data_IF_648505463509
#
_entry.id   IF_648505463509
#
_cell.length_a   1.000
_cell.length_b   1.000
_cell.length_c   1.000
_cell.angle_alpha   90.00
_cell.angle_beta   90.00
_cell.angle_gamma   90.00
#
_symmetry.space_group_name_H-M   'P 1'
#
loop_
_entity.id
_entity.type
_entity.pdbx_description
1 polymer ?
#
# COMPACT_ATOMS: atom_id res chain seq x y z
N UNK A 1 -9.36 0.39 6.48
CA UNK A 1 -8.84 -0.58 5.35
C UNK A 1 -7.02 -0.27 4.98
N UNK A 2 -6.52 -1.58 5.05
CA UNK A 2 -4.80 -1.49 5.71
C UNK A 2 -4.72 -1.03 4.02
N UNK A 3 -2.93 -1.11 3.58
CA UNK A 3 -2.37 -1.24 2.38
C UNK A 3 -2.32 -2.58 2.11
N UNK A 4 -2.33 -3.30 2.90
CA UNK A 4 -2.19 -4.96 2.65
C UNK A 4 -3.84 -5.41 1.96
N UNK A 5 -4.84 -4.75 3.06
CA UNK A 5 -6.20 -5.25 2.82
C UNK A 5 -6.79 -5.01 0.66
N UNK A 6 -6.23 -3.44 0.39
CA UNK A 6 -6.13 -3.07 -0.83
C UNK A 6 -5.97 -3.89 -2.10
N UNK A 7 -4.74 -4.74 -1.68
CA UNK A 7 -4.80 -5.69 -2.61
C UNK A 7 -5.02 -7.18 -2.56
N UNK A 8 -5.32 -7.52 -1.46
CA UNK A 8 -6.34 -8.72 -1.20
C UNK A 8 -7.64 -8.43 -1.52
N UNK A 9 -8.17 -7.61 -1.93
CA UNK A 9 -9.38 -7.19 -2.51
C UNK A 9 -9.53 -7.19 -3.71
N UNK A 10 -8.21 -6.63 -4.73
CA UNK A 10 -7.99 -6.65 -5.64
C UNK A 10 -7.75 -7.95 -6.28
N UNK A 11 -7.06 -8.49 -5.89
CA UNK A 11 -7.14 -9.83 -6.12
C UNK A 11 -8.06 -11.01 -6.05
N UNK A 12 -8.92 -10.83 -4.79
CA UNK A 12 -10.01 -11.78 -4.41
C UNK A 12 -11.42 -11.36 -5.99
N UNK A 13 -11.28 -10.08 -5.91
CA UNK A 13 -12.46 -9.40 -6.96
C UNK A 13 -12.00 -10.74 -8.48
N UNK A 14 -10.59 -10.81 -8.87
CA UNK A 14 -10.10 -11.41 -9.89
C UNK A 14 -10.87 -13.20 -9.99
N UNK A 15 -10.48 -13.95 -8.51
CA UNK A 15 -10.67 -15.09 -8.60
C UNK A 15 -11.84 -15.72 -9.84
N UNK A 16 -11.45 -16.20 -10.29
CA UNK A 16 -12.15 -17.18 -11.45
C UNK A 16 -12.27 -16.50 -12.74
N UNK A 17 -11.75 -15.03 -13.07
CA UNK A 17 -10.83 -14.43 -14.24
C UNK A 17 -10.08 -16.23 -15.00
N UNK A 18 -10.63 -16.17 -16.31
CA UNK A 18 -10.01 -17.26 -17.49
C UNK A 18 -9.16 -16.38 -18.84
N UNK A 19 -7.98 -17.09 -18.76
CA UNK A 19 -7.59 -16.42 -20.08
C UNK A 19 -7.98 -16.44 -20.99
N UNK A 20 -7.66 -15.92 -22.11
CA UNK A 20 -8.16 -15.53 -23.36
C UNK A 20 -7.65 -16.44 -24.67
N UNK A 21 -8.52 -16.92 -25.63
CA UNK A 21 -7.77 -17.65 -26.75
C UNK A 21 -6.85 -16.29 -27.78
N UNK A 22 -7.77 -15.30 -27.14
CA UNK A 22 -7.35 -14.01 -28.20
C UNK A 22 -7.21 -13.02 -27.92
N UNK A 23 -7.08 -11.29 -28.16
CA UNK A 23 -6.79 -10.35 -27.53
C UNK A 23 -7.96 -9.75 -27.68
N UNK A 24 -9.38 -10.63 -27.83
CA UNK A 24 -11.12 -10.16 -27.77
C UNK A 24 -11.07 -10.45 -26.37
N UNK A 25 -12.52 -9.29 -25.88
CA UNK A 25 -12.77 -10.02 -24.35
C UNK A 25 -12.14 -9.76 -23.29
N UNK A 26 -11.10 -9.08 -23.47
CA UNK A 26 -10.32 -9.17 -22.13
C UNK A 26 -10.58 -8.95 -21.11
N UNK A 27 -11.19 -7.65 -20.44
CA UNK A 27 -12.72 -7.71 -19.14
C UNK A 27 -13.14 -8.60 -18.90
N UNK A 28 -14.09 -9.11 -19.93
CA UNK A 28 -14.64 -10.67 -19.38
C UNK A 28 -14.18 -11.19 -18.36
N UNK A 29 -14.80 -11.85 -16.85
CA UNK A 29 -14.40 -12.82 -16.39
C UNK A 29 -14.13 -14.55 -17.20
N UNK A 30 -14.45 -14.45 -18.08
CA UNK A 30 -14.89 -15.67 -18.73
C UNK A 30 -15.62 -15.95 -19.90
N UNK A 31 -15.53 -14.58 -20.65
CA UNK A 31 -16.17 -14.76 -21.90
C UNK A 31 -14.47 -15.08 -23.19
N UNK A 32 -14.61 -15.84 -23.84
CA UNK A 32 -13.53 -15.90 -24.91
C UNK A 32 -12.41 -16.85 -24.27
N UNK A 33 -12.33 -17.78 -23.26
CA UNK A 33 -11.71 -18.35 -22.41
C UNK A 33 -11.17 -19.44 -23.55
N UNK A 34 -9.68 -19.75 -23.55
CA UNK A 34 -9.08 -20.67 -24.07
C UNK A 34 -8.15 -20.59 -24.10
N UNK A 35 -6.49 -21.01 -24.50
CA UNK A 35 -5.18 -21.79 -23.82
C UNK A 35 -4.25 -20.80 -24.56
N UNK A 36 -4.30 -19.44 -24.89
CA UNK A 36 -3.99 -18.79 -25.66
C UNK A 36 -2.84 -17.36 -24.79
N UNK A 37 -3.18 -17.52 -23.16
CA UNK A 37 -2.23 -16.55 -22.65
C UNK A 37 -2.71 -14.74 -22.56
N UNK A 38 -3.83 -15.14 -23.48
CA UNK A 38 -4.27 -13.42 -23.22
C UNK A 38 -5.01 -12.98 -22.39
N UNK A 39 -4.09 -11.87 -21.48
CA UNK A 39 -5.43 -11.30 -20.64
C UNK A 39 -5.57 -10.08 -19.99
N UNK A 40 -6.12 -9.42 -19.27
CA UNK A 40 -6.54 -7.87 -19.65
C UNK A 40 -4.81 -7.45 -18.90
N UNK A 41 -4.42 -8.51 -17.74
CA UNK A 41 -3.12 -8.02 -17.09
C UNK A 41 -2.28 -7.83 -17.81
N UNK A 42 -1.61 -8.48 -19.08
CA UNK A 42 -0.46 -8.37 -20.33
C UNK A 42 -0.86 -6.93 -21.05
N UNK A 43 -2.39 -6.86 -21.53
CA UNK A 43 -2.64 -5.61 -22.32
C UNK A 43 -2.64 -4.52 -21.65
N UNK A 44 -2.96 -4.18 -19.94
CA UNK A 44 -2.24 -3.09 -19.23
C UNK A 44 -1.15 -2.89 -18.89
N UNK A 45 -0.30 -3.81 -18.50
CA UNK A 45 0.99 -3.44 -18.56
C UNK A 45 2.54 -3.90 -18.84
N UNK A 46 1.85 -5.12 -19.91
CA UNK A 46 3.15 -5.54 -20.81
C UNK A 46 2.16 -5.74 -21.82
N UNK A 47 2.01 -4.80 -23.10
CA UNK A 47 1.09 -4.68 -24.01
C UNK A 47 1.99 -6.18 -25.32
N UNK A 48 3.50 -5.87 -25.11
CA UNK A 48 4.38 -6.84 -26.26
C UNK A 48 4.18 -7.93 -25.78
N UNK A 49 4.33 -8.42 -24.62
CA UNK A 49 3.84 -9.66 -23.66
C UNK A 49 2.47 -10.65 -23.74
N UNK A 50 1.61 -10.21 -24.58
CA UNK A 50 0.20 -11.10 -24.48
C UNK A 50 0.68 -12.22 -25.25
N UNK A 51 0.12 -13.43 -24.85
CA UNK A 51 0.10 -14.55 -24.84
C UNK A 51 1.19 -15.20 -24.53
N UNK A 52 1.87 -14.86 -23.14
CA UNK A 52 3.27 -15.20 -22.63
C UNK A 52 2.45 -15.32 -21.24
N UNK A 53 2.97 -16.53 -20.88
CA UNK A 53 2.59 -16.65 -19.28
C UNK A 53 2.65 -15.56 -18.48
N UNK A 54 1.59 -15.51 -17.60
CA UNK A 54 1.16 -14.10 -16.96
C UNK A 54 1.10 -14.38 -15.41
N UNK A 55 1.33 -15.26 -14.82
CA UNK A 55 1.33 -15.41 -13.02
C UNK A 55 2.31 -14.07 -12.47
N UNK A 56 3.26 -13.29 -12.96
CA UNK A 56 4.17 -12.06 -12.37
C UNK A 56 2.99 -10.75 -12.99
N UNK A 57 2.29 -10.86 -13.97
CA UNK A 57 2.01 -9.45 -14.77
C UNK A 57 0.67 -9.75 -13.80
N UNK A 58 0.00 -10.63 -13.45
CA UNK A 58 -0.70 -10.40 -12.48
C UNK A 58 -0.68 -10.01 -11.10
N UNK A 59 0.17 -10.08 -10.18
CA UNK A 59 1.18 -9.41 -9.42
C UNK A 59 1.29 -8.48 -9.47
N UNK A 60 1.98 -7.85 -10.86
CA UNK A 60 1.86 -6.57 -10.85
C UNK A 60 0.69 -5.83 -11.01
N UNK A 61 -0.06 -6.46 -11.93
CA UNK A 61 -1.73 -5.48 -12.08
C UNK A 61 -1.83 -4.98 -10.51
N UNK A 62 -2.38 -6.28 -9.76
CA UNK A 62 -3.09 -6.00 -8.51
C UNK A 62 -2.21 -4.92 -7.71
N UNK A 63 -1.05 -4.83 -8.06
CA UNK A 63 0.13 -3.64 -6.97
C UNK A 63 -0.58 -2.77 -7.49
N UNK A 64 -0.49 -2.27 -9.04
CA UNK A 64 -0.60 -1.27 -9.60
C UNK A 64 -2.04 -0.85 -9.63
N UNK A 65 -3.10 -1.46 -9.75
CA UNK A 65 -4.70 -1.24 -9.36
C UNK A 65 -4.56 -0.64 -7.58
N UNK A 66 -4.08 -0.86 -6.97
CA UNK A 66 -3.90 -0.48 -5.69
C UNK A 66 -3.51 0.23 -5.34
N UNK A 67 -2.13 0.77 -5.80
CA UNK A 67 -1.64 2.01 -5.41
C UNK A 67 -0.72 2.60 -6.72
N UNK A 68 -1.19 2.68 -7.93
CA UNK A 68 -0.44 3.29 -9.44
C UNK A 68 0.92 3.16 -9.66
N UNK A 69 1.37 2.73 -10.64
CA UNK A 69 2.66 2.02 -11.05
C UNK A 69 4.27 2.78 -10.22
N UNK A 70 3.74 4.14 -9.76
CA UNK A 70 5.06 4.36 -9.10
C UNK A 70 5.21 4.13 -7.85
N UNK A 71 4.62 3.89 -6.82
CA UNK A 71 4.20 3.06 -5.59
C UNK A 71 4.24 1.73 -6.09
N UNK A 72 3.45 0.92 -7.07
CA UNK A 72 3.41 -0.28 -6.91
C UNK A 72 5.30 -0.80 -7.21
N UNK A 73 5.52 0.00 -8.31
CA UNK A 73 7.36 -0.72 -8.29
C UNK A 73 8.01 -0.19 -7.34
N UNK A 74 8.00 0.26 -6.45
CA UNK A 74 8.79 0.84 -5.17
C UNK A 74 8.32 -0.47 -4.10
N UNK A 75 6.90 -0.81 -4.00
CA UNK A 75 6.55 -1.89 -3.42
C UNK A 75 7.12 -3.05 -3.78
N UNK A 76 7.59 -3.43 -4.71
CA UNK A 76 8.06 -4.61 -5.20
C UNK A 76 9.54 -4.83 -5.54
N UNK A 77 10.04 -4.60 -4.57
CA UNK A 77 11.76 -4.27 -4.90
C UNK A 77 12.33 -3.35 -6.04
N UNK A 78 11.46 -2.52 -6.68
CA UNK A 78 11.94 -1.34 -7.44
C UNK A 78 11.96 -1.50 -8.62
N UNK A 79 10.93 -3.02 -9.16
CA UNK A 79 11.00 -2.81 -10.63
C UNK A 79 9.16 -4.05 -11.19
N UNK A 80 8.81 -3.87 -12.14
CA UNK A 80 7.99 -4.93 -12.97
C UNK A 80 8.96 -6.28 -13.14
N UNK A 81 8.38 -7.15 -13.83
CA UNK A 81 8.77 -7.98 -14.68
C UNK A 81 7.75 -9.16 -15.12
N UNK A 82 7.66 -9.79 -16.09
CA UNK A 82 6.89 -11.05 -16.35
C UNK A 82 7.79 -12.01 -15.71
N UNK A 83 8.74 -12.47 -16.09
CA UNK A 83 9.76 -13.47 -15.15
C UNK A 83 10.17 -13.54 -14.02
N UNK A 84 9.06 -14.73 -13.05
CA UNK A 84 9.19 -14.64 -11.93
C UNK A 84 10.59 -14.44 -11.60
N UNK A 85 12.06 -15.38 -11.60
CA UNK A 85 12.94 -14.99 -10.99
C UNK A 85 13.53 -13.99 -10.79
N UNK A 86 13.33 -12.74 -12.19
CA UNK A 86 13.64 -11.51 -11.84
C UNK A 86 12.89 -11.03 -10.86
N UNK A 87 11.35 -10.97 -10.73
CA UNK A 87 10.96 -10.29 -9.61
C UNK A 87 11.21 -10.67 -8.12
N UNK A 88 11.63 -12.12 -8.20
CA UNK A 88 12.06 -12.62 -6.50
C UNK A 88 13.46 -11.76 -6.42
N UNK A 89 14.49 -11.77 -7.39
CA UNK A 89 15.89 -11.03 -7.41
C UNK A 89 15.50 -9.60 -7.32
N UNK A 90 14.33 -8.83 -7.17
CA UNK A 90 14.27 -7.35 -6.84
C UNK A 90 14.12 -7.14 -5.31
N UNK A 91 13.20 -8.27 -4.69
CA UNK A 91 13.53 -8.03 -3.46
C UNK A 91 14.47 -8.92 -2.90
N UNK A 92 15.33 -9.70 -3.38
CA UNK A 92 16.59 -10.01 -2.57
C UNK A 92 17.43 -9.16 -2.87
N UNK A 93 17.64 -8.30 -3.56
CA UNK A 93 18.38 -7.09 -3.81
C UNK A 93 17.91 -6.03 -2.65
N UNK A 94 16.81 -5.78 -2.17
CA UNK A 94 16.70 -5.28 -1.48
C UNK A 94 16.50 -5.34 -0.05
N UNK A 95 16.79 -6.86 0.41
CA UNK A 95 16.65 -7.72 1.57
C UNK A 95 15.24 -7.84 2.23
N UNK A 96 14.38 -7.93 1.26
CA UNK A 96 13.08 -8.15 0.79
C UNK A 96 12.50 -9.35 1.20
N UNK A 97 13.47 -10.50 0.98
CA UNK A 97 12.93 -11.98 0.41
C UNK A 97 13.35 -12.78 1.58
N UNK A 98 12.29 -13.30 2.24
CA UNK A 98 12.18 -14.46 3.65
C UNK A 98 12.14 -15.64 2.81
N UNK A 99 12.63 -16.73 3.43
CA UNK A 99 13.04 -18.34 3.42
C UNK A 99 11.57 -18.88 4.58
N UNK A 100 11.44 -17.79 5.19
CA UNK A 100 9.88 -18.49 6.31
C UNK A 100 9.42 -17.38 6.75
N UNK A 101 8.28 -17.73 7.83
CA UNK A 101 7.40 -16.59 8.27
C UNK A 101 6.78 -15.61 7.16
N UNK A 102 5.68 -16.10 6.43
CA UNK A 102 5.02 -15.50 5.19
C UNK A 102 3.99 -14.62 5.82
N UNK A 103 3.98 -13.76 5.27
CA UNK A 103 2.48 -12.76 5.71
C UNK A 103 1.70 -12.28 4.79
N UNK A 104 -0.24 -12.24 4.63
CA UNK A 104 -0.38 -11.18 4.02
C UNK A 104 -0.10 -10.47 3.46
N UNK A 105 -0.39 -10.65 1.96
CA UNK A 105 0.45 -9.41 1.23
C UNK A 105 1.35 -9.71 0.21
N UNK A 106 2.57 -10.72 1.21
CA UNK A 106 3.70 -11.11 0.20
C UNK A 106 3.53 -11.67 -0.84
N UNK A 107 4.52 -11.34 -1.74
CA UNK A 107 4.27 -12.23 -2.99
C UNK A 107 4.76 -13.74 -2.52
N UNK A 108 4.14 -14.56 -2.94
CA UNK A 108 5.01 -16.13 -2.95
C UNK A 108 5.54 -16.35 -4.15
N UNK A 109 6.80 -17.04 -4.28
CA UNK A 109 7.55 -17.41 -5.13
C UNK A 109 7.90 -19.38 -5.04
N UNK A 110 7.49 -19.85 -6.12
CA UNK A 110 7.53 -21.52 -6.02
C UNK A 110 8.95 -21.61 -6.94
N UNK A 111 9.50 -22.51 -7.03
CA UNK A 111 10.51 -22.85 -7.45
C UNK A 111 10.13 -24.50 -8.29
N UNK A 112 10.27 -24.52 -9.74
CA UNK A 112 10.37 -25.43 -10.40
C UNK A 112 11.77 -26.34 -10.43
N UNK A 113 12.16 -27.34 -10.98
CA UNK A 113 13.67 -28.12 -11.48
C UNK A 113 14.82 -27.17 -11.56
N UNK A 114 14.15 -26.07 -12.39
CA UNK A 114 16.05 -25.54 -12.36
C UNK A 114 15.86 -23.92 -12.22
N UNK A 115 14.36 -23.10 -11.49
CA UNK A 115 14.40 -21.99 -11.32
C UNK A 115 13.06 -21.76 -10.78
N UNK A 116 12.79 -20.86 -9.77
CA UNK A 116 11.52 -20.02 -9.93
C UNK A 116 10.87 -19.77 -11.01
N UNK A 117 9.67 -20.35 -11.02
CA UNK A 117 8.72 -20.57 -12.07
C UNK A 117 7.18 -20.28 -11.86
N UNK A 118 6.52 -20.20 -10.92
CA UNK A 118 5.48 -19.32 -10.55
C UNK A 118 5.42 -18.58 -9.55
N UNK A 119 4.26 -17.95 -9.29
CA UNK A 119 4.23 -16.81 -7.89
C UNK A 119 2.22 -17.04 -7.52
N UNK A 120 2.46 -15.64 -6.87
CA UNK A 120 0.95 -15.73 -6.22
C UNK A 120 1.06 -14.36 -4.94
N UNK A 121 0.26 -14.24 -4.73
CA UNK A 121 -0.05 -13.11 -3.31
C UNK A 121 -0.99 -13.92 -2.11
N UNK A 122 0.03 -13.95 -1.40
CA UNK A 122 0.03 -14.26 0.27
C UNK A 122 -1.34 -13.85 0.76
N UNK A 123 -2.83 -14.55 0.85
CA UNK A 123 -3.83 -14.09 1.65
C UNK A 123 -4.23 -14.49 3.20
N UNK A 124 -3.53 -15.31 3.57
CA UNK A 124 -3.43 -15.88 4.76
C UNK A 124 -2.53 -16.78 5.27
N UNK A 125 -1.83 -16.63 6.40
CA UNK A 125 -1.16 -17.89 6.60
C UNK A 125 -1.72 -18.10 8.30
N UNK A 126 -1.94 -19.70 8.26
CA UNK A 126 -2.40 -20.08 9.55
C UNK A 126 -0.91 -20.94 10.37
N UNK A 127 -1.19 -21.83 11.22
CA UNK A 127 -0.04 -22.40 11.89
C UNK A 127 0.68 -23.40 10.81
N UNK A 128 0.06 -24.04 10.17
CA UNK A 128 0.81 -24.87 8.86
C UNK A 128 0.40 -24.91 7.73
N UNK A 129 -0.28 -23.87 7.31
CA UNK A 129 -0.52 -23.44 5.64
C UNK A 129 -0.86 -22.00 5.25
N UNK A 130 -0.25 -22.20 4.20
CA UNK A 130 -0.62 -20.63 3.62
C UNK A 130 -1.50 -20.79 2.05
N UNK A 131 -2.05 -19.57 2.45
CA UNK A 131 -3.21 -19.43 1.26
C UNK A 131 -3.15 -18.52 0.48
N UNK A 132 -3.43 -18.61 -0.84
CA UNK A 132 -2.89 -17.84 -1.99
C UNK A 132 -4.40 -17.46 -2.87
N UNK A 133 -3.34 -16.43 -3.93
CA UNK A 133 -4.54 -15.78 -5.04
C UNK A 133 -3.36 -15.76 -6.07
N UNK A 134 -3.92 -16.58 -6.82
CA UNK A 134 -2.37 -16.72 -7.79
C UNK A 134 -3.05 -16.28 -9.34
N UNK A 135 -2.75 -15.99 -10.11
CA UNK A 135 -3.12 -16.01 -11.33
C UNK A 135 -2.43 -17.07 -12.24
N UNK A 136 -2.48 -17.36 -13.73
CA UNK A 136 -1.90 -18.46 -14.16
C UNK A 136 -1.98 -19.69 -13.62
N UNK A 137 -3.20 -20.21 -13.35
CA UNK A 137 -2.79 -21.43 -12.48
C UNK A 137 -4.33 -22.33 -13.10
N UNK A 138 -4.62 -23.07 -11.97
CA UNK A 138 -5.87 -24.15 -11.71
C UNK A 138 -6.28 -24.15 -10.50
N UNK A 139 -7.90 -24.58 -10.23
CA UNK A 139 -8.12 -24.86 -9.34
C UNK A 139 -7.63 -26.02 -8.50
N UNK A 140 -6.93 -27.19 -9.22
CA UNK A 140 -6.52 -28.29 -8.87
C UNK A 140 -5.62 -27.65 -7.26
N UNK A 141 -5.15 -29.01 -6.24
CA UNK A 141 -4.67 -28.31 -5.37
C UNK A 141 -2.80 -28.22 -5.48
N UNK A 142 -1.80 -28.82 -6.90
CA UNK A 142 -0.77 -28.74 -7.44
C UNK A 142 -0.70 -26.97 -7.93
N UNK A 143 0.74 -26.96 -7.47
CA UNK A 143 1.55 -25.39 -7.88
C UNK A 143 1.91 -25.84 -9.42
N UNK A 144 0.87 -24.96 -10.30
CA UNK A 144 0.53 -25.12 -11.87
C UNK A 144 0.85 -23.59 -12.75
N UNK A 145 2.32 -23.62 -13.12
CA UNK A 145 3.00 -22.54 -13.49
C UNK A 145 2.13 -21.83 -14.79
N UNK A 146 1.19 -22.83 -15.39
CA UNK A 146 0.52 -21.93 -16.87
C UNK A 146 -0.90 -22.90 -16.52
N UNK A 147 -1.83 -22.80 -16.06
CA UNK A 147 -2.81 -23.22 -15.66
C UNK A 147 -4.27 -22.28 -16.01
N UNK A 148 -4.27 -21.47 -16.73
CA UNK A 148 -5.05 -20.71 -17.47
C UNK A 148 -6.16 -19.77 -16.50
N UNK A 149 -6.09 -19.84 -15.75
CA UNK A 149 -7.36 -18.91 -14.34
C UNK A 149 -6.44 -18.37 -12.95
N UNK A 150 -7.33 -17.45 -12.37
CA UNK A 150 -6.77 -16.81 -11.54
C UNK A 150 -7.71 -17.67 -10.35
N UNK A 151 -6.69 -18.53 -9.46
CA UNK A 151 -8.06 -19.28 -8.44
C UNK A 151 -6.77 -19.17 -6.55
N UNK A 152 -7.85 -19.48 -5.76
CA UNK A 152 -7.22 -19.81 -4.47
C UNK A 152 -6.77 -20.89 -4.47
N UNK A 153 -5.53 -20.82 -3.41
CA UNK A 153 -4.73 -22.20 -3.34
C UNK A 153 -4.77 -21.86 -1.98
N UNK A 154 -3.81 -23.40 -1.36
CA UNK A 154 -3.36 -23.47 -0.61
C UNK A 154 -2.19 -24.65 -0.39
N UNK A 155 -1.68 -24.33 -0.07
CA UNK A 155 0.26 -25.31 0.61
C UNK A 155 0.20 -25.44 1.82
N UNK A 156 0.79 -26.41 2.22
CA UNK A 156 1.31 -26.64 3.76
C UNK A 156 3.06 -25.73 3.42
N UNK A 157 3.02 -25.37 4.93
CA UNK A 157 4.50 -23.81 4.72
C UNK A 157 5.91 -25.03 4.68
N UNK A 158 5.70 -26.18 5.36
CA UNK A 158 6.95 -27.28 4.91
C UNK A 158 7.11 -27.60 3.37
N UNK A 159 5.85 -27.31 2.03
CA UNK A 159 5.71 -26.98 0.63
C UNK A 159 7.52 -27.48 0.33
N UNK A 160 8.10 -28.02 0.25
CA UNK A 160 9.76 -27.93 -0.86
C UNK A 160 9.75 -27.23 -1.81
N UNK A 161 8.40 -26.60 -2.92
CA UNK A 161 8.39 -25.89 -3.97
C UNK A 161 7.97 -24.84 -3.26
N UNK A 162 8.00 -24.41 -2.32
CA UNK A 162 7.93 -22.77 -2.27
C UNK A 162 9.50 -22.40 -1.61
N UNK A 163 9.67 -21.69 -3.09
CA UNK A 163 11.19 -21.04 -2.97
C UNK A 163 10.97 -19.59 -1.21
N UNK A 164 10.38 -18.60 -1.45
CA UNK A 164 10.51 -17.66 -0.60
C UNK A 164 9.21 -16.99 -0.55
N UNK A 165 9.35 -15.93 -0.04
CA UNK A 165 8.33 -14.34 0.26
C UNK A 165 8.90 -13.73 -0.24
N UNK A 166 8.93 -12.59 -1.48
CA UNK A 166 9.10 -11.30 -1.07
C UNK A 166 7.79 -10.31 -0.74
N UNK A 167 8.61 -9.46 0.44
CA UNK A 167 7.34 -8.56 1.48
C UNK A 167 7.76 -7.36 0.92
N UNK A 168 6.58 -6.41 0.51
CA UNK A 168 6.66 -5.46 0.04
C UNK A 168 6.81 -4.41 1.08
N UNK A 169 7.42 -3.35 1.11
CA UNK A 169 7.66 -2.26 2.13
C UNK A 169 6.03 -1.24 1.80
N UNK A 170 5.86 -2.10 2.56
CA UNK A 170 4.68 -1.44 3.22
C UNK A 170 4.54 -0.03 4.00
N UNK A 171 5.56 0.27 4.41
CA UNK A 171 5.63 1.75 4.95
C UNK A 171 5.25 3.10 4.10
N UNK A 172 5.94 2.46 2.51
CA UNK A 172 5.97 3.38 1.73
C UNK A 172 4.35 4.00 1.28
N UNK A 173 3.35 3.53 1.70
CA UNK A 173 1.83 3.30 1.32
C UNK A 173 1.08 3.17 2.80
N UNK A 174 1.16 2.53 3.10
CA UNK A 174 0.49 2.83 5.24
C UNK A 174 1.19 4.55 5.33
N UNK A 175 0.26 5.36 5.06
CA UNK A 175 -0.04 5.78 6.10
C UNK A 175 0.06 5.78 7.66
N UNK A 176 0.50 6.67 9.00
CA UNK A 176 0.16 6.56 9.78
C UNK A 176 -1.33 6.74 10.40
N UNK A 177 -2.48 6.19 11.01
CA UNK A 177 -3.49 6.65 10.90
C UNK A 177 -3.65 7.28 12.71
N UNK A 178 -4.77 8.22 12.76
CA UNK A 178 -4.54 9.64 13.46
C UNK A 178 -5.96 9.01 14.04
N UNK A 179 -6.34 9.28 15.37
CA UNK A 179 -7.73 9.70 15.92
C UNK A 179 -8.04 10.91 15.65
N UNK A 180 -9.35 11.29 15.23
CA UNK A 180 -9.46 12.88 14.52
C UNK A 180 -9.30 13.49 16.18
N UNK A 181 -8.74 14.86 15.55
CA UNK A 181 -8.68 15.55 17.14
C UNK A 181 -7.06 15.98 17.43
N UNK A 182 -7.01 16.44 18.67
CA UNK A 182 -5.70 16.97 19.23
C UNK A 182 -5.16 15.80 19.69
N UNK A 183 -3.61 15.77 19.35
CA UNK A 183 -2.59 15.06 20.32
C UNK A 183 -1.40 16.15 20.24
N UNK A 184 -1.26 15.56 21.24
CA UNK A 184 0.14 15.93 22.00
C UNK A 184 1.74 14.82 22.14
N UNK A 185 2.52 15.41 22.04
CA UNK A 185 4.30 14.97 21.71
C UNK A 185 4.93 15.89 22.80
N UNK A 186 6.22 15.27 22.67
CA UNK A 186 7.41 15.97 23.03
C UNK A 186 7.59 17.24 22.16
N UNK A 187 6.89 17.14 21.19
CA UNK A 187 7.42 18.77 20.46
C UNK A 187 6.37 19.55 20.27
N UNK A 188 4.98 18.90 21.12
CA UNK A 188 4.01 19.86 21.43
C UNK A 188 2.57 19.47 20.78
N UNK A 189 1.38 20.27 20.51
CA UNK A 189 0.12 19.81 20.27
C UNK A 189 0.22 19.74 18.75
N UNK A 190 -0.51 19.12 18.12
CA UNK A 190 -1.04 18.80 16.87
C UNK A 190 -2.53 18.52 16.63
N UNK A 191 -3.19 18.78 15.10
CA UNK A 191 -4.64 18.64 15.19
C UNK A 191 -4.31 17.53 13.97
N UNK A 192 -5.11 16.54 14.39
CA UNK A 192 -5.74 15.70 12.65
C UNK A 192 -6.77 15.78 12.20
N UNK A 193 -6.64 16.36 11.74
CA UNK A 193 -8.36 16.44 10.48
C UNK A 193 -8.66 15.41 10.26
N UNK A 194 -8.22 14.08 9.74
CA UNK A 194 -8.64 13.31 9.36
C UNK A 194 -7.47 12.20 10.01
N UNK A 195 -7.99 10.76 9.31
CA UNK A 195 -7.65 9.62 10.02
C UNK A 195 -5.95 9.38 9.43
N UNK A 196 -5.44 10.23 8.14
CA UNK A 196 -4.19 10.17 7.75
C UNK A 196 -3.58 10.97 7.25
N UNK A 197 -4.37 12.37 7.63
CA UNK A 197 -4.06 14.08 7.73
C UNK A 197 -4.02 15.28 8.60
N UNK A 198 -2.88 15.64 9.00
CA UNK A 198 -2.79 16.59 9.81
C UNK A 198 -2.46 18.32 9.69
N UNK A 199 -3.13 19.09 10.32
CA UNK A 199 -2.57 20.74 10.12
C UNK A 199 -1.53 20.99 9.93
N UNK A 200 -0.57 21.47 9.00
CA UNK A 200 0.86 22.19 8.39
C UNK A 200 1.14 23.48 8.08
N UNK A 201 1.44 23.91 8.32
CA UNK A 201 2.59 25.70 7.83
C UNK A 201 0.62 26.48 7.46
N UNK A 202 -0.44 26.08 8.15
CA UNK A 202 -1.54 26.34 8.16
C UNK A 202 -1.82 27.65 9.43
N UNK A 203 -2.72 28.69 9.11
CA UNK A 203 -4.01 28.94 10.10
C UNK A 203 -5.54 27.76 9.82
N UNK A 204 -5.43 27.73 10.92
CA UNK A 204 -7.00 27.08 11.34
C UNK A 204 -7.71 27.51 12.52
N UNK A 205 -9.22 27.68 12.61
CA UNK A 205 -9.83 27.56 13.35
C UNK A 205 -10.62 26.31 14.26
N UNK A 206 -10.29 26.14 15.07
CA UNK A 206 -10.71 24.75 16.06
C UNK A 206 -11.39 24.96 17.06
N UNK A 207 -13.06 24.41 17.63
CA UNK A 207 -13.20 24.84 18.52
C UNK A 207 -13.55 26.70 18.73
N UNK A 208 -13.71 27.13 17.61
CA UNK A 208 -13.72 28.71 17.99
C UNK A 208 -12.72 29.44 18.04
N UNK A 209 -11.61 29.09 18.37
CA UNK A 209 -10.82 29.58 18.80
C UNK A 209 -9.59 29.37 17.59
N UNK A 210 -8.04 30.35 17.25
CA UNK A 210 -7.75 30.57 16.19
C UNK A 210 -6.19 29.59 16.11
N UNK A 211 -5.55 28.94 15.67
CA UNK A 211 -4.32 28.45 15.54
C UNK A 211 -3.55 28.74 14.36
N UNK A 212 -2.38 28.79 14.49
CA UNK A 212 -1.49 28.34 13.21
C UNK A 212 -0.71 27.33 13.99
N UNK A 213 0.02 26.30 12.69
CA UNK A 213 0.60 25.18 12.61
C UNK A 213 1.26 25.60 11.92
N UNK A 214 2.74 24.98 12.36
CA UNK A 214 4.40 25.34 11.52
C UNK A 214 4.29 24.05 10.68
N UNK A 215 5.82 24.36 9.94
CA UNK A 215 5.70 23.18 8.85
C UNK A 215 5.92 21.58 9.27
N UNK A 216 6.31 21.38 10.35
CA UNK A 216 6.08 20.08 11.05
C UNK A 216 4.71 19.48 12.06
N UNK A 217 3.81 20.42 11.57
CA UNK A 217 2.59 20.21 12.15
C UNK A 217 2.42 20.46 13.58
N UNK A 218 2.95 21.30 14.55
CA UNK A 218 2.99 21.59 15.38
C UNK A 218 2.09 23.16 15.96
N UNK A 219 1.16 23.27 16.49
CA UNK A 219 0.47 24.56 17.11
C UNK A 219 1.33 25.58 17.57
N UNK A 220 1.85 26.22 17.21
CA UNK A 220 2.47 27.56 18.29
C UNK A 220 2.39 27.89 19.13
N UNK A 221 3.26 28.65 20.04
CA UNK A 221 3.19 28.67 21.38
C UNK A 221 3.98 29.94 21.66
N UNK A 222 4.09 30.78 22.13
CA UNK A 222 4.52 32.18 22.49
C UNK A 222 4.48 33.42 21.21
N UNK A 223 5.19 34.01 20.88
CA UNK A 223 5.62 35.10 20.28
C UNK A 223 6.35 34.54 19.03
N UNK A 224 5.24 35.01 17.24
CA UNK A 224 5.84 34.64 16.18
C UNK A 224 5.26 35.72 15.39
N UNK A 225 6.09 35.15 14.41
CA UNK A 225 5.87 36.27 12.60
C UNK A 225 5.63 35.09 11.93
N UNK A 226 4.17 35.54 11.46
CA UNK A 226 3.54 34.85 10.48
C UNK A 226 3.28 35.86 9.45
N UNK A 227 3.49 36.26 8.22
CA UNK A 227 3.09 36.28 7.24
C UNK A 227 3.62 37.81 7.17
N UNK A 228 4.56 38.33 7.92
CA UNK A 228 5.12 39.55 8.06
C UNK A 228 4.52 40.69 9.41
N UNK A 229 3.32 39.66 10.03
CA UNK A 229 3.19 40.18 11.05
C UNK A 229 3.13 39.37 12.54
N UNK A 230 3.21 39.84 13.94
CA UNK A 230 3.57 39.17 15.16
C UNK A 230 2.29 39.22 15.16
N UNK A 231 2.30 37.81 15.88
CA UNK A 231 1.02 37.02 17.15
C UNK A 231 1.39 36.41 17.99
N UNK A 232 0.86 36.54 19.59
CA UNK A 232 1.02 35.79 20.48
C UNK A 232 0.20 34.43 21.23
N UNK A 233 0.59 33.30 20.91
CA UNK A 233 -0.33 32.50 21.21
C UNK A 233 0.13 31.54 22.34
N UNK A 234 -1.12 30.68 23.16
CA UNK A 234 -0.77 30.82 24.67
C UNK A 234 0.52 29.85 24.78
N UNK A 235 1.50 29.81 25.49
CA UNK A 235 2.51 28.99 26.04
C UNK A 235 2.24 27.82 27.53
N UNK A 236 1.49 28.69 27.88
CA UNK A 236 1.32 27.64 29.45
C UNK A 236 0.56 26.60 29.13
N UNK A 237 1.38 25.35 29.60
CA UNK A 237 1.31 24.30 29.45
C UNK A 237 -0.45 23.91 30.44
N UNK A 238 -1.06 23.19 29.73
CA UNK A 238 -2.77 23.16 30.46
C UNK A 238 -3.36 23.77 30.71
N UNK A 239 -3.15 25.12 30.23
CA UNK A 239 -3.84 26.11 30.23
C UNK A 239 -4.77 25.76 29.30
N UNK A 240 -6.32 26.20 29.57
CA UNK A 240 -7.48 25.55 29.07
C UNK A 240 -7.51 26.13 27.39
N UNK A 241 -6.69 27.50 26.99
CA UNK A 241 -6.17 27.79 25.89
C UNK A 241 -5.44 27.30 24.92
N UNK A 242 -4.42 26.43 25.67
CA UNK A 242 -2.82 25.96 25.29
C UNK A 242 -3.10 26.35 24.04
N UNK A 243 -2.14 27.17 23.08
CA UNK A 243 -1.40 26.84 21.73
C UNK A 243 -2.74 28.21 21.02
N UNK A 244 -4.13 28.86 21.75
CA UNK A 244 -5.07 29.78 20.84
C UNK A 244 -4.12 31.01 20.92
N UNK A 245 -4.71 32.04 19.73
CA UNK A 245 -4.18 32.83 19.37
C UNK A 245 -4.76 34.11 20.10
N UNK A 246 -4.33 35.16 20.85
CA UNK A 246 -4.85 36.11 21.20
C UNK A 246 -5.22 36.71 20.29
N UNK A 247 -6.57 37.42 20.02
CA UNK A 247 -6.95 38.75 19.36
C UNK A 247 -7.92 39.90 20.38
N UNK A 248 -6.89 40.70 19.82
CA UNK A 248 -7.17 42.31 19.80
C UNK A 248 -8.53 42.51 19.31
N UNK A 249 -9.55 43.31 20.01
CA UNK A 249 -10.11 43.86 19.68
C UNK A 249 -9.97 44.94 17.95
N UNK A 250 -8.50 45.26 18.17
CA UNK A 250 -8.50 46.75 17.60
C UNK A 250 -7.09 46.72 16.63
N UNK A 251 -6.39 45.35 16.25
CA UNK A 251 -5.70 45.80 15.44
C UNK A 251 -3.93 46.21 15.52
N UNK A 252 -3.52 46.83 17.29
CA UNK A 252 -2.72 47.09 17.48
C UNK A 252 -2.78 45.77 18.99
N UNK A 253 -1.87 45.09 18.79
CA UNK A 253 -0.98 44.48 19.96
C UNK A 253 -0.38 44.64 21.00
N UNK A 254 -0.82 45.04 22.11
CA UNK A 254 0.07 44.93 23.24
C UNK A 254 -0.29 44.46 24.37
N UNK A 255 0.78 43.42 24.62
CA UNK A 255 1.08 42.55 25.82
C UNK A 255 -0.76 42.47 26.67
N UNK A 256 -0.87 41.39 27.36
CA UNK A 256 -1.53 40.65 28.11
C UNK A 256 -2.43 41.83 29.42
N UNK A 257 -3.63 41.90 29.28
CA UNK A 257 -4.46 41.76 30.53
C UNK A 257 -6.10 40.89 30.12
N UNK A 258 -6.38 39.83 30.50
CA UNK A 258 -6.94 39.00 30.93
C UNK A 258 -8.30 38.90 29.81
#
# INVERSE_FOLDING_TARGET
MTAKDKILEIARQEIGYLEKRSNSQLDSKTANAGSGNYTKYARDLYPSLQGQPWCDMFVDWCFVQAFGQVAAKQLLGGGFSAYTPTSAQYYKNKGQYYKDTPQPGDQIFFRGTDRINHTGIVTEVTLTKVRTIEGNTSAGAAIVPNGGAVCQKEYSLDNTRIDGYGRPEWSLVEKPTYEIGWHHDLNGWWYAYSTTDYHKSCWQIINHHKYYFNEDGYALTDWHQVDGKWYYFEPEYGHPLECAMYVAPEGEQYIGEF
#
